data_IF_172453132669
#
_entry.id   IF_172453132669
#
_cell.length_a   1.000
_cell.length_b   1.000
_cell.length_c   1.000
_cell.angle_alpha   90.00
_cell.angle_beta   90.00
_cell.angle_gamma   90.00
#
_symmetry.space_group_name_H-M   'P 1'
#
loop_
_entity.id
_entity.type
_entity.pdbx_description
1 polymer ?
#
# COMPACT_ATOMS: atom_id res chain seq x y z
N UNK A 1 22.03 15.48 34.83
CA UNK A 1 21.01 15.92 34.11
C UNK A 1 20.91 15.00 32.96
N UNK A 2 20.58 14.01 32.83
CA UNK A 2 20.48 12.51 32.00
C UNK A 2 19.04 12.39 31.22
N UNK A 3 18.34 13.17 31.53
CA UNK A 3 16.99 13.34 30.58
C UNK A 3 16.92 14.04 29.61
N UNK A 4 15.65 13.26 28.24
CA UNK A 4 15.86 13.62 27.27
C UNK A 4 14.61 14.92 27.65
N UNK A 5 15.36 16.83 27.25
CA UNK A 5 14.76 17.73 27.65
C UNK A 5 14.68 18.52 25.98
N UNK A 6 14.04 18.67 25.95
CA UNK A 6 13.48 19.88 24.99
C UNK A 6 13.59 21.32 25.13
N UNK A 7 14.28 21.85 25.81
CA UNK A 7 14.52 22.85 26.32
C UNK A 7 15.29 24.06 25.33
N UNK A 8 14.57 24.80 24.75
CA UNK A 8 15.47 25.74 23.74
C UNK A 8 15.18 24.71 22.41
N UNK A 9 14.27 24.04 22.04
CA UNK A 9 13.81 23.57 20.84
C UNK A 9 13.68 24.38 19.78
N UNK A 10 13.76 24.80 19.32
CA UNK A 10 13.11 26.39 18.32
C UNK A 10 12.51 24.98 17.04
N UNK A 11 11.15 24.94 16.72
CA UNK A 11 10.25 24.05 15.46
C UNK A 11 10.70 24.99 14.44
N UNK A 12 11.28 26.31 14.47
CA UNK A 12 11.23 27.24 13.12
C UNK A 12 10.12 27.62 12.60
N UNK A 13 10.12 27.52 11.13
CA UNK A 13 8.82 27.86 10.17
C UNK A 13 7.92 27.53 10.21
N UNK A 14 8.12 26.02 10.19
CA UNK A 14 7.51 24.83 9.91
C UNK A 14 6.18 24.24 10.82
N UNK A 15 5.38 23.33 9.88
CA UNK A 15 4.60 23.00 11.21
C UNK A 15 5.30 21.87 11.97
N UNK A 16 5.22 21.67 13.35
CA UNK A 16 5.83 20.95 13.66
C UNK A 16 4.21 20.01 14.61
N UNK A 17 4.76 18.76 14.52
CA UNK A 17 3.31 17.91 15.24
C UNK A 17 3.06 18.00 16.53
N UNK A 18 4.44 18.20 17.27
CA UNK A 18 4.35 18.14 18.77
C UNK A 18 5.08 19.54 19.35
N UNK A 19 5.08 20.82 18.43
CA UNK A 19 5.35 22.01 19.52
C UNK A 19 4.16 22.63 18.41
N UNK A 20 4.30 23.77 18.55
CA UNK A 20 3.40 25.42 18.37
C UNK A 20 4.96 26.44 18.15
N UNK A 21 4.57 27.08 17.20
CA UNK A 21 5.45 27.98 16.88
C UNK A 21 6.19 29.28 18.40
N UNK A 22 4.77 29.07 19.19
CA UNK A 22 5.19 30.10 20.48
C UNK A 22 5.61 28.75 21.43
N UNK A 23 6.24 27.80 20.76
CA UNK A 23 7.07 26.91 22.16
C UNK A 23 5.80 25.85 22.55
N UNK A 24 4.56 25.91 22.48
CA UNK A 24 3.57 25.25 23.06
C UNK A 24 3.83 24.07 22.59
N UNK A 25 3.21 22.71 23.53
CA UNK A 25 3.09 21.68 23.53
C UNK A 25 1.86 21.12 22.93
N UNK A 26 1.57 20.30 21.73
CA UNK A 26 0.17 20.71 21.16
C UNK A 26 -0.21 19.45 22.44
N UNK A 27 -1.75 19.65 22.47
CA UNK A 27 -2.42 18.75 23.48
C UNK A 27 -2.31 17.54 23.48
N UNK A 28 -2.90 16.83 21.98
CA UNK A 28 -2.20 15.12 21.66
C UNK A 28 -1.12 15.04 21.67
N UNK A 29 0.29 15.57 22.46
CA UNK A 29 1.51 14.90 22.00
C UNK A 29 2.09 15.49 24.06
N UNK A 30 1.27 16.24 24.48
CA UNK A 30 1.34 16.45 25.51
C UNK A 30 1.89 15.24 26.71
N UNK A 31 1.34 14.38 26.63
CA UNK A 31 1.56 13.14 27.54
C UNK A 31 2.79 12.13 26.59
N UNK A 32 2.82 12.37 25.43
CA UNK A 32 4.27 11.61 24.81
C UNK A 32 4.93 12.22 25.77
N UNK A 33 5.41 13.78 25.86
CA UNK A 33 6.18 14.70 26.09
C UNK A 33 6.85 14.60 27.55
N UNK A 34 5.70 14.20 28.40
CA UNK A 34 6.21 14.04 29.87
C UNK A 34 6.11 12.53 30.18
N UNK A 35 6.07 11.93 29.37
CA UNK A 35 6.93 10.13 29.57
C UNK A 35 8.44 10.22 28.87
N UNK A 36 8.07 10.83 27.45
CA UNK A 36 9.70 11.42 27.16
C UNK A 36 10.43 12.23 28.21
N UNK A 37 10.62 13.36 28.67
CA UNK A 37 11.42 13.89 29.51
C UNK A 37 11.76 13.00 31.21
N UNK A 38 10.91 12.31 31.65
CA UNK A 38 11.18 11.03 32.56
C UNK A 38 12.11 10.01 32.31
N UNK A 39 12.38 9.67 30.99
CA UNK A 39 12.88 8.81 30.20
C UNK A 39 14.39 9.30 30.26
N UNK A 40 15.13 8.37 31.15
CA UNK A 40 17.18 8.54 30.78
C UNK A 40 17.25 8.45 29.50
N UNK A 41 18.23 9.12 28.75
CA UNK A 41 18.65 9.49 27.83
C UNK A 41 19.67 7.61 27.62
N UNK A 42 20.17 7.35 28.20
CA UNK A 42 20.45 5.73 27.90
C UNK A 42 19.64 4.96 27.70
N UNK A 43 18.62 5.21 28.48
CA UNK A 43 17.76 3.98 28.51
C UNK A 43 16.38 4.34 26.90
N UNK A 44 16.06 5.35 26.72
CA UNK A 44 15.81 5.96 25.20
C UNK A 44 16.59 5.50 23.98
N UNK A 45 17.72 5.34 24.84
CA UNK A 45 18.88 4.73 23.23
C UNK A 45 18.83 3.41 23.35
N UNK A 46 19.03 2.93 24.62
CA UNK A 46 18.42 1.34 24.33
C UNK A 46 16.74 0.86 23.85
N UNK A 47 16.24 1.62 24.60
CA UNK A 47 15.10 1.50 23.55
C UNK A 47 14.84 1.52 21.90
N UNK A 48 15.31 2.60 21.21
CA UNK A 48 15.66 2.26 20.12
C UNK A 48 16.83 1.34 19.63
N UNK A 49 17.66 1.11 19.74
CA UNK A 49 18.51 0.19 19.58
C UNK A 49 18.25 -1.52 20.12
N UNK A 50 16.86 -1.51 20.61
CA UNK A 50 16.31 -2.85 20.65
C UNK A 50 14.77 -2.74 20.08
N UNK A 51 14.72 -1.92 19.01
CA UNK A 51 13.37 -1.58 18.12
C UNK A 51 14.43 -1.91 16.78
N UNK A 52 15.56 -0.98 16.58
CA UNK A 52 16.49 -1.98 15.18
C UNK A 52 17.02 -3.17 15.50
N UNK A 53 17.15 -3.82 16.38
CA UNK A 53 17.42 -5.19 16.69
C UNK A 53 16.43 -5.92 15.93
N UNK A 54 14.89 -5.40 16.69
CA UNK A 54 13.96 -6.38 16.51
C UNK A 54 13.39 -6.47 15.06
N UNK A 55 14.00 -5.34 14.55
CA UNK A 55 13.60 -5.20 12.86
C UNK A 55 14.80 -6.17 12.06
N UNK A 56 15.71 -5.75 12.50
CA UNK A 56 17.04 -6.66 11.75
C UNK A 56 16.60 -8.29 11.85
N UNK A 57 16.25 -8.64 13.03
CA UNK A 57 15.81 -10.41 13.27
C UNK A 57 14.66 -10.44 12.38
N UNK A 58 13.68 -9.85 12.11
CA UNK A 58 12.70 -9.83 11.63
C UNK A 58 13.06 -10.01 9.94
N UNK A 59 14.00 -10.14 9.46
CA UNK A 59 14.19 -9.57 8.29
C UNK A 59 13.49 -8.66 7.54
N UNK A 60 13.32 -7.57 8.08
CA UNK A 60 12.67 -6.00 7.96
C UNK A 60 13.91 -5.31 7.23
N UNK A 61 14.51 -5.62 6.14
CA UNK A 61 15.52 -4.97 5.65
C UNK A 61 15.60 -4.33 3.83
N UNK A 62 15.69 -3.91 3.33
CA UNK A 62 15.89 -2.89 1.87
C UNK A 62 17.27 -3.58 1.38
N UNK A 63 17.17 -4.47 0.17
CA UNK A 63 18.35 -3.99 -0.75
C UNK A 63 18.35 -2.61 -1.59
N UNK A 64 19.90 -2.15 -0.90
CA UNK A 64 20.13 -1.32 -1.41
C UNK A 64 20.72 -1.79 -2.91
N UNK A 65 20.60 -1.38 -3.76
CA UNK A 65 21.15 -1.80 -4.88
C UNK A 65 22.43 -0.90 -5.79
N UNK A 66 22.73 0.25 -4.85
CA UNK A 66 23.50 1.06 -5.28
C UNK A 66 24.70 1.06 -4.97
N UNK A 67 25.04 -0.19 -4.51
CA UNK A 67 26.17 -0.77 -4.35
C UNK A 67 26.61 -2.25 -4.40
N UNK A 68 27.46 -2.80 -5.05
CA UNK A 68 27.65 -4.40 -5.78
C UNK A 68 28.17 -4.96 -4.26
N UNK A 69 27.50 -4.91 -3.56
CA UNK A 69 27.99 -5.46 -1.87
C UNK A 69 26.26 -6.38 -1.51
N UNK A 70 25.53 -6.66 -1.98
CA UNK A 70 24.20 -7.33 -1.38
C UNK A 70 24.00 -6.94 0.41
N UNK A 71 24.34 -5.98 0.57
CA UNK A 71 24.42 -5.32 1.89
C UNK A 71 23.00 -5.03 2.23
N UNK A 72 22.19 -5.84 2.88
CA UNK A 72 21.07 -5.98 3.58
C UNK A 72 21.12 -4.28 4.52
N UNK A 73 20.12 -3.71 4.41
CA UNK A 73 20.34 -2.07 5.24
C UNK A 73 19.19 -2.56 6.35
N UNK A 74 18.80 -2.04 6.86
CA UNK A 74 17.73 -2.20 8.23
C UNK A 74 17.12 -0.55 7.59
N UNK A 75 15.82 -0.94 7.63
CA UNK A 75 15.17 0.07 7.84
C UNK A 75 15.30 1.12 8.92
N UNK A 76 15.99 2.19 9.37
CA UNK A 76 15.98 3.25 10.15
C UNK A 76 14.40 3.57 10.94
N UNK A 77 14.48 3.06 12.21
CA UNK A 77 12.96 3.42 12.73
C UNK A 77 13.23 4.62 13.88
N UNK A 78 12.36 5.15 13.67
CA UNK A 78 12.64 6.50 15.35
C UNK A 78 11.07 5.51 15.99
N UNK A 79 11.50 5.84 17.27
CA UNK A 79 10.63 4.87 18.32
C UNK A 79 9.25 6.25 19.08
N UNK A 80 9.75 7.21 18.29
CA UNK A 80 8.86 8.52 18.91
C UNK A 80 7.47 8.25 17.80
N UNK A 81 6.47 7.87 18.22
CA UNK A 81 4.88 7.99 16.81
C UNK A 81 4.56 9.45 16.67
N UNK A 82 4.29 9.13 15.43
CA UNK A 82 3.52 10.42 14.59
C UNK A 82 1.91 9.86 15.20
N UNK A 83 1.61 11.10 15.90
CA UNK A 83 -0.14 10.87 16.62
C UNK A 83 -0.95 11.46 15.44
N UNK A 84 -1.53 11.34 14.84
CA UNK A 84 -2.67 11.83 14.06
C UNK A 84 -4.02 11.89 14.98
N UNK A 85 -4.71 13.00 14.86
CA UNK A 85 -6.04 13.20 15.91
C UNK A 85 -6.74 12.59 15.10
N UNK A 86 -7.99 12.24 16.16
CA UNK A 86 -9.17 11.89 15.11
C UNK A 86 -10.58 12.14 14.37
N UNK A 87 -10.00 13.52 14.69
CA UNK A 87 -11.33 14.37 13.58
C UNK A 87 -10.01 14.74 12.11
N UNK A 88 -8.36 14.48 12.50
CA UNK A 88 -8.28 14.64 11.24
C UNK A 88 -7.57 13.36 10.45
N UNK A 89 -8.01 12.30 10.73
CA UNK A 89 -8.18 10.91 10.63
C UNK A 89 -9.43 10.49 10.09
N UNK A 90 -10.35 11.35 10.63
CA UNK A 90 -11.84 11.23 10.02
C UNK A 90 -11.91 12.03 8.78
N UNK A 91 -11.15 13.23 8.58
CA UNK A 91 -11.73 13.70 7.91
C UNK A 91 -10.40 13.30 6.24
N UNK A 92 -9.11 12.50 6.52
CA UNK A 92 -8.67 11.98 5.70
C UNK A 92 -8.94 10.63 5.22
N UNK A 93 -9.47 9.59 6.21
CA UNK A 93 -10.24 8.78 5.59
C UNK A 93 -11.56 8.81 4.62
N UNK A 94 -12.39 10.02 5.22
CA UNK A 94 -13.22 10.13 4.34
C UNK A 94 -12.37 10.73 2.82
N UNK A 95 -11.97 11.73 2.73
CA UNK A 95 -11.00 12.30 1.52
C UNK A 95 -9.97 10.96 0.88
N UNK A 96 -9.77 9.65 1.55
CA UNK A 96 -8.71 8.90 0.66
C UNK A 96 -9.93 8.16 -0.05
N UNK A 97 -11.25 7.74 1.46
CA UNK A 97 -12.26 6.97 0.28
C UNK A 97 -13.24 7.65 -1.35
N UNK A 98 -13.27 8.92 -0.99
CA UNK A 98 -13.58 9.79 -2.55
C UNK A 98 -13.00 9.51 -3.48
N UNK A 99 -11.28 9.50 -3.50
CA UNK A 99 -10.07 9.52 -3.57
C UNK A 99 -9.81 8.30 -4.90
N UNK A 100 -10.17 7.34 -4.10
CA UNK A 100 -10.16 5.90 -4.32
C UNK A 100 -11.02 5.84 -5.27
N UNK A 101 -12.01 5.98 -4.69
CA UNK A 101 -13.94 5.51 -5.78
C UNK A 101 -13.86 6.36 -6.92
N UNK A 102 -13.27 7.95 -6.99
CA UNK A 102 -12.78 8.38 -8.42
C UNK A 102 -11.61 8.11 -9.19
N UNK A 103 -10.68 7.39 -8.68
CA UNK A 103 -9.85 6.80 -9.40
C UNK A 103 -10.13 5.08 -9.60
N UNK A 104 -10.69 4.44 -8.95
CA UNK A 104 -11.74 3.40 -9.55
C UNK A 104 -12.76 3.66 -10.91
N UNK A 105 -13.53 4.78 -10.75
CA UNK A 105 -14.32 4.87 -11.74
C UNK A 105 -13.64 5.15 -13.18
N UNK A 106 -12.56 6.04 -12.64
CA UNK A 106 -11.81 6.51 -13.44
C UNK A 106 -11.07 5.53 -14.68
N UNK A 107 -10.56 4.72 -13.87
CA UNK A 107 -9.80 3.59 -14.64
C UNK A 107 -10.91 2.92 -15.16
N UNK A 108 -11.73 2.49 -14.93
CA UNK A 108 -13.30 1.57 -15.28
C UNK A 108 -13.62 2.63 -16.93
N UNK A 109 -13.89 3.83 -16.99
CA UNK A 109 -13.92 4.71 -18.21
C UNK A 109 -12.61 4.61 -19.07
N UNK A 110 -11.62 4.58 -18.71
CA UNK A 110 -10.35 4.83 -19.49
C UNK A 110 -10.33 3.37 -20.49
N UNK A 111 -11.09 1.99 -19.77
CA UNK A 111 -10.60 0.88 -20.78
C UNK A 111 -11.99 0.65 -21.47
N UNK A 112 -12.98 1.66 -20.64
CA UNK A 112 -14.04 1.61 -21.70
C UNK A 112 -15.04 2.74 -22.56
N UNK A 113 -16.17 3.31 -22.39
CA UNK A 113 -16.58 4.21 -22.96
C UNK A 113 -15.73 6.06 -23.15
N UNK A 114 -14.30 6.07 -22.21
CA UNK A 114 -13.69 7.16 -21.94
C UNK A 114 -14.62 8.35 -22.28
N UNK A 115 -15.40 8.27 -21.66
CA UNK A 115 -16.36 9.46 -21.34
C UNK A 115 -15.80 10.64 -20.91
N UNK A 116 -15.02 10.90 -19.78
CA UNK A 116 -14.06 11.86 -19.65
C UNK A 116 -13.24 12.48 -20.29
N UNK A 117 -12.61 11.73 -21.28
CA UNK A 117 -11.57 11.66 -22.67
C UNK A 117 -12.34 12.43 -23.65
N UNK A 118 -13.76 12.01 -23.76
CA UNK A 118 -14.44 12.62 -25.17
C UNK A 118 -14.78 13.91 -23.96
N UNK A 119 -15.31 14.24 -23.40
CA UNK A 119 -15.74 15.65 -22.51
C UNK A 119 -14.40 16.74 -22.30
N UNK A 120 -13.57 16.55 -22.60
CA UNK A 120 -12.24 16.69 -22.41
C UNK A 120 -11.75 17.25 -20.97
N UNK A 121 -12.26 16.40 -19.98
CA UNK A 121 -12.18 16.99 -18.65
C UNK A 121 -9.95 16.54 -18.62
N UNK A 122 -10.02 15.58 -18.93
CA UNK A 122 -8.11 14.93 -19.25
C UNK A 122 -8.04 14.75 -20.83
N UNK A 123 -6.67 15.81 -20.83
CA UNK A 123 -6.36 15.89 -22.24
C UNK A 123 -6.01 13.74 -22.77
N UNK A 124 -6.62 13.55 -23.90
CA UNK A 124 -6.45 12.04 -24.16
C UNK A 124 -4.39 11.41 -24.86
N UNK A 125 -3.99 12.85 -24.44
CA UNK A 125 -2.63 12.13 -24.69
C UNK A 125 -1.87 11.86 -23.71
N UNK A 126 -2.36 12.70 -22.60
CA UNK A 126 -2.12 12.16 -21.29
C UNK A 126 -2.13 10.78 -20.91
N UNK A 127 -3.21 10.26 -20.96
CA UNK A 127 -3.51 8.58 -20.77
C UNK A 127 -2.72 7.90 -22.03
N UNK A 128 -3.01 8.27 -23.35
CA UNK A 128 -2.17 7.56 -24.22
C UNK A 128 -0.73 7.43 -24.69
N UNK A 129 -0.41 8.26 -23.79
CA UNK A 129 1.42 8.46 -23.55
C UNK A 129 1.65 7.68 -22.57
N UNK A 130 0.73 7.35 -21.36
CA UNK A 130 1.20 6.78 -19.65
C UNK A 130 1.87 5.42 -20.13
N UNK A 131 2.85 4.87 -19.98
CA UNK A 131 3.47 3.42 -19.74
C UNK A 131 2.30 2.36 -19.31
N UNK A 132 1.81 2.98 -18.28
CA UNK A 132 0.23 2.36 -17.20
C UNK A 132 -0.60 2.18 -18.09
N UNK A 133 -0.95 2.86 -19.35
CA UNK A 133 -2.10 2.22 -19.93
C UNK A 133 -1.84 1.06 -20.51
N UNK A 134 -2.60 0.43 -20.93
CA UNK A 134 -2.88 -0.72 -21.42
C UNK A 134 -3.72 -1.12 -22.42
N UNK A 135 -3.24 -1.28 -23.59
CA UNK A 135 -4.68 -1.17 -24.57
C UNK A 135 -5.06 -2.51 -24.46
N UNK A 136 -4.38 -3.88 -23.96
CA UNK A 136 -4.67 -4.97 -23.65
C UNK A 136 -5.99 -5.43 -23.02
N UNK A 137 -5.96 -4.43 -21.86
CA UNK A 137 -7.41 -3.80 -20.93
C UNK A 137 -8.54 -3.58 -21.60
N UNK A 138 -8.67 -2.76 -23.02
CA UNK A 138 -9.50 -2.45 -23.07
C UNK A 138 -10.74 -3.53 -23.15
N UNK A 139 -12.33 -2.89 -22.44
CA UNK A 139 -13.38 -4.15 -22.79
C UNK A 139 -13.37 -4.91 -21.57
N UNK A 140 -12.32 -4.37 -20.62
CA UNK A 140 -11.91 -5.98 -19.11
C UNK A 140 -13.20 -5.18 -18.44
N UNK A 141 -13.61 -6.77 -17.97
CA UNK A 141 -14.53 -6.16 -16.53
C UNK A 141 -14.14 -7.07 -15.94
N UNK A 142 -13.24 -6.05 -14.62
CA UNK A 142 -12.66 -7.03 -13.81
C UNK A 142 -13.58 -7.75 -12.58
N UNK A 143 -14.31 -8.58 -11.93
CA UNK A 143 -14.60 -9.13 -11.11
C UNK A 143 -15.34 -7.96 -9.57
N UNK A 144 -16.71 -7.61 -9.74
CA UNK A 144 -16.94 -6.81 -8.64
C UNK A 144 -16.97 -5.17 -9.59
N UNK A 145 -16.70 -5.17 -10.77
CA UNK A 145 -16.21 -3.80 -10.95
C UNK A 145 -15.08 -3.28 -10.30
N UNK A 146 -14.16 -3.89 -9.38
CA UNK A 146 -13.01 -3.32 -8.84
C UNK A 146 -11.88 -3.58 -9.36
N UNK A 147 -11.42 -2.26 -9.71
CA UNK A 147 -9.59 -2.23 -10.75
C UNK A 147 -8.93 -1.79 -9.79
N UNK A 148 -8.97 -1.06 -8.11
CA UNK A 148 -8.07 -0.64 -7.38
C UNK A 148 -8.48 -1.38 -6.08
N UNK A 149 -7.69 -2.61 -5.81
CA UNK A 149 -8.41 -3.19 -4.78
C UNK A 149 -7.45 -2.67 -3.54
N UNK A 150 -6.09 -1.86 -3.27
CA UNK A 150 -5.44 -2.10 -2.43
C UNK A 150 -4.93 -0.72 -3.17
N UNK A 151 -5.10 0.59 -2.59
CA UNK A 151 -4.11 1.78 -2.87
C UNK A 151 -2.86 2.46 -1.99
N UNK A 152 -2.18 2.62 -2.17
CA UNK A 152 -1.60 3.59 -1.24
C UNK A 152 -1.50 4.93 -1.59
N UNK A 153 -1.49 6.09 -0.88
CA UNK A 153 -2.00 7.36 -0.96
C UNK A 153 -0.44 7.90 -0.38
N UNK A 154 0.63 8.23 -0.61
CA UNK A 154 1.53 9.13 -0.07
C UNK A 154 1.35 10.42 0.30
N UNK A 155 0.89 10.91 1.48
CA UNK A 155 0.46 12.60 2.39
C UNK A 155 1.59 13.26 3.02
N UNK A 156 1.31 14.22 2.55
CA UNK A 156 2.23 15.43 3.51
C UNK A 156 1.63 16.31 4.38
N UNK A 157 2.29 17.31 4.89
CA UNK A 157 0.94 18.03 6.04
C UNK A 157 2.38 18.87 5.70
N UNK A 158 1.25 20.29 4.85
CA UNK A 158 1.52 21.66 4.71
C UNK A 158 1.74 22.24 6.11
N UNK A 159 2.51 23.67 5.55
CA UNK A 159 2.78 24.31 6.50
C UNK A 159 1.59 25.22 7.52
N UNK A 160 0.15 25.23 6.81
CA UNK A 160 -1.01 25.52 7.46
C UNK A 160 -1.29 24.06 8.24
N UNK A 161 -0.80 23.01 8.34
CA UNK A 161 -0.93 22.03 9.06
C UNK A 161 -1.97 20.98 8.04
N UNK A 162 -2.77 21.30 6.95
CA UNK A 162 -3.66 20.61 6.56
C UNK A 162 -2.50 19.22 5.35
N UNK A 163 -3.33 18.01 5.35
CA UNK A 163 -3.02 17.28 4.27
C UNK A 163 -2.84 17.55 2.75
N UNK A 164 -2.00 16.75 2.29
CA UNK A 164 -2.08 16.75 0.78
C UNK A 164 -1.69 16.15 0.36
N UNK A 165 -1.75 15.42 -0.73
CA UNK A 165 -1.79 14.18 -1.22
C UNK A 165 -0.28 14.46 -1.95
N UNK A 166 0.32 13.44 -2.36
CA UNK A 166 1.52 13.74 -3.07
C UNK A 166 1.91 12.96 -4.32
N UNK A 167 1.29 11.64 -4.00
CA UNK A 167 1.65 10.55 -4.84
C UNK A 167 0.48 9.21 -4.72
N UNK A 168 -0.22 8.65 -5.69
CA UNK A 168 -1.07 7.75 -5.21
C UNK A 168 -0.68 6.21 -6.12
N UNK A 169 -0.22 5.34 -5.78
CA UNK A 169 -0.19 4.08 -5.68
C UNK A 169 -0.99 2.95 -5.74
N UNK A 170 -1.18 2.32 -7.13
CA UNK A 170 -2.84 1.76 -7.82
C UNK A 170 -2.03 0.87 -8.10
N UNK A 171 -0.57 0.28 -8.54
CA UNK A 171 -0.21 -0.91 -9.06
C UNK A 171 -0.36 -2.24 -8.09
N UNK A 172 0.86 -2.10 -7.42
CA UNK A 172 1.35 -3.41 -5.99
C UNK A 172 2.06 -2.27 -5.17
N UNK A 173 1.21 -1.37 -4.38
CA UNK A 173 1.86 -1.02 -3.23
C UNK A 173 2.25 -1.64 -2.13
N UNK A 174 3.20 -1.10 -1.35
CA UNK A 174 3.84 -1.85 -0.25
C UNK A 174 3.96 -0.89 0.79
N UNK A 175 4.11 -1.31 2.26
CA UNK A 175 4.90 -0.77 3.02
C UNK A 175 3.89 -1.12 4.98
N UNK A 176 2.76 -1.68 4.21
CA UNK A 176 1.86 -2.31 5.56
C UNK A 176 2.51 -3.40 6.54
N UNK A 177 3.44 -4.76 5.99
CA UNK A 177 4.09 -5.35 6.92
C UNK A 177 4.87 -4.18 7.88
N UNK A 178 5.78 -3.20 7.43
CA UNK A 178 6.07 -2.28 8.15
C UNK A 178 4.93 -1.78 9.17
N UNK A 179 4.02 -1.41 8.45
CA UNK A 179 3.15 -0.74 9.60
C UNK A 179 2.67 -1.03 11.10
N UNK A 180 2.37 -2.63 10.47
CA UNK A 180 2.03 -3.31 11.48
C UNK A 180 3.68 -3.74 12.33
N UNK A 181 4.38 -4.00 11.76
CA UNK A 181 5.72 -4.85 12.78
C UNK A 181 5.83 -2.92 14.23
N UNK A 182 6.03 -1.65 13.48
CA UNK A 182 6.18 -0.75 13.64
C UNK A 182 5.32 -0.37 14.92
N UNK A 183 4.04 -0.74 14.94
CA UNK A 183 3.26 -0.61 15.85
C UNK A 183 3.45 -2.25 16.95
N UNK A 184 3.83 -3.29 16.79
CA UNK A 184 4.05 -3.89 17.80
C UNK A 184 5.25 -3.75 18.93
N UNK A 185 6.81 -2.80 18.11
CA UNK A 185 7.54 -2.47 18.61
C UNK A 185 6.97 -1.30 19.34
N UNK A 186 6.59 -0.46 18.71
CA UNK A 186 5.81 0.73 19.79
C UNK A 186 5.04 0.14 20.89
N UNK A 187 4.07 -0.45 20.62
CA UNK A 187 3.49 -1.11 22.21
C UNK A 187 4.43 -1.68 23.13
N UNK A 188 5.72 -2.37 22.75
CA UNK A 188 6.72 -2.41 23.89
C UNK A 188 7.41 -1.42 24.15
N UNK A 189 7.75 -0.48 23.48
CA UNK A 189 8.29 1.00 23.88
C UNK A 189 7.65 1.71 24.53
N UNK A 190 6.32 1.94 24.35
CA UNK A 190 5.91 2.97 24.62
C UNK A 190 4.15 2.40 24.87
N UNK A 191 4.04 1.34 26.05
CA UNK A 191 2.48 0.88 26.23
C UNK A 191 1.78 1.63 26.71
N UNK A 192 1.87 2.70 27.97
CA UNK A 192 0.91 3.54 28.58
C UNK A 192 0.71 4.90 27.53
N UNK A 193 1.77 5.20 27.03
CA UNK A 193 1.06 5.94 25.32
C UNK A 193 0.19 5.76 25.23
N UNK A 194 -0.32 4.24 24.14
CA UNK A 194 -0.79 3.98 23.24
C UNK A 194 -2.09 3.90 24.26
N UNK A 195 -2.17 3.17 25.31
CA UNK A 195 -3.11 3.16 26.15
C UNK A 195 -3.83 4.71 26.05
N UNK A 196 -3.32 5.70 26.67
CA UNK A 196 -3.65 6.79 27.03
C UNK A 196 -4.67 7.95 25.65
N UNK A 197 -3.55 7.39 25.16
CA UNK A 197 -4.36 8.11 23.59
C UNK A 197 -5.36 7.66 22.77
N UNK A 198 -5.33 6.30 23.15
CA UNK A 198 -6.74 5.73 22.31
C UNK A 198 -5.98 5.29 21.46
N UNK A 199 -5.75 4.93 20.78
CA UNK A 199 -4.70 4.19 19.88
C UNK A 199 -5.38 3.16 19.03
N UNK A 200 -6.15 3.29 18.16
CA UNK A 200 -6.93 2.34 17.43
C UNK A 200 -5.79 1.32 17.30
N UNK A 201 -6.90 0.12 16.84
CA UNK A 201 -5.61 -1.24 16.37
C UNK A 201 -5.85 -1.16 14.73
N UNK A 202 -4.67 -1.47 14.27
CA UNK A 202 -4.38 -2.08 12.60
C UNK A 202 -3.97 -3.43 12.61
N UNK A 203 -4.12 -4.21 13.45
CA UNK A 203 -3.95 -5.97 13.68
C UNK A 203 -4.69 -6.56 12.48
N UNK A 204 -5.90 -6.03 12.37
CA UNK A 204 -6.76 -6.67 11.63
C UNK A 204 -6.51 -6.63 10.22
N UNK A 205 -5.69 -5.60 9.70
CA UNK A 205 -5.44 -5.80 8.31
C UNK A 205 -5.32 -6.85 7.44
N UNK A 206 -4.51 -8.10 8.07
CA UNK A 206 -4.42 -9.00 7.12
C UNK A 206 -5.33 -9.95 6.89
N UNK A 207 -6.72 -10.07 7.92
CA UNK A 207 -7.89 -10.54 7.72
C UNK A 207 -8.43 -9.63 6.99
N UNK A 208 -8.73 -8.81 7.25
CA UNK A 208 -9.56 -7.31 5.49
C UNK A 208 -9.02 -7.99 4.52
N UNK A 209 -7.74 -7.88 4.32
CA UNK A 209 -7.28 -8.13 3.22
C UNK A 209 -7.56 -9.58 2.17
N UNK A 210 -7.92 -10.57 3.36
CA UNK A 210 -8.14 -11.68 3.00
C UNK A 210 -9.69 -11.42 2.92
N UNK A 211 -10.26 -11.22 3.66
CA UNK A 211 -12.31 -11.26 3.32
C UNK A 211 -12.45 -10.29 2.06
N UNK A 212 -11.39 -9.43 1.43
CA UNK A 212 -11.59 -8.36 0.38
C UNK A 212 -11.42 -9.33 -0.78
N UNK A 213 -10.16 -10.48 -1.08
CA UNK A 213 -9.23 -11.05 -1.68
C UNK A 213 -10.57 -11.94 -2.09
N UNK A 214 -11.22 -12.34 -0.87
CA UNK A 214 -12.50 -13.87 -1.25
C UNK A 214 -13.62 -13.57 -1.69
N UNK A 215 -13.79 -11.93 -1.37
CA UNK A 215 -15.47 -11.46 -1.94
C UNK A 215 -15.43 -11.15 -3.45
N UNK A 216 -13.52 -11.52 -3.95
CA UNK A 216 -13.84 -11.35 -5.43
C UNK A 216 -14.36 -12.69 -6.45
N UNK A 217 -14.17 -13.55 -5.18
CA UNK A 217 -14.73 -14.91 -6.24
C UNK A 217 -16.30 -14.99 -6.09
N UNK A 218 -16.80 -14.56 -5.63
CA UNK A 218 -17.90 -14.98 -5.58
C UNK A 218 -18.54 -16.43 -4.48
N UNK A 219 -17.26 -16.99 -4.41
CA UNK A 219 -17.50 -18.71 -4.07
C UNK A 219 -17.37 -18.46 -2.15
N UNK A 220 -17.79 -19.47 -1.85
CA UNK A 220 -18.49 -19.49 -0.35
C UNK A 220 -16.50 -20.12 0.07
N UNK A 221 -15.88 -21.00 -0.30
CA UNK A 221 -14.23 -21.01 -0.04
C UNK A 221 -13.56 -21.07 -1.27
N UNK A 222 -13.29 -19.71 -1.55
CA UNK A 222 -12.34 -19.80 -2.70
C UNK A 222 -10.93 -20.10 -2.21
N UNK A 223 -9.88 -20.34 -3.16
CA UNK A 223 -8.56 -20.42 -2.80
C UNK A 223 -7.74 -19.03 -3.42
N UNK A 224 -7.07 -18.76 -2.60
CA UNK A 224 -6.42 -17.81 -2.29
C UNK A 224 -4.95 -18.05 -2.34
N UNK A 225 -4.24 -17.01 -3.27
CA UNK A 225 -2.70 -17.29 -3.08
C UNK A 225 -2.37 -16.05 -3.37
N UNK A 226 -0.77 -15.72 -2.71
CA UNK A 226 0.20 -14.33 -3.09
C UNK A 226 1.26 -14.92 -4.25
N UNK A 227 1.02 -14.40 -5.10
CA UNK A 227 2.21 -14.51 -6.35
C UNK A 227 2.64 -13.45 -5.62
N UNK A 228 4.39 -14.00 -5.66
CA UNK A 228 5.51 -13.23 -5.59
C UNK A 228 6.43 -12.86 -6.58
N UNK A 229 7.07 -12.74 -7.46
CA UNK A 229 8.79 -12.51 -8.41
C UNK A 229 10.04 -13.25 -7.53
N UNK A 230 9.65 -13.64 -6.27
CA UNK A 230 10.76 -14.42 -5.34
C UNK A 230 11.38 -13.56 -4.61
N UNK A 231 12.72 -14.18 -4.02
CA UNK A 231 13.67 -14.00 -3.02
C UNK A 231 14.43 -12.72 -3.42
N UNK A 232 14.62 -12.98 -4.40
CA UNK A 232 15.20 -11.70 -5.07
C UNK A 232 14.69 -9.73 -5.31
N UNK A 233 13.11 -10.30 -4.63
CA UNK A 233 12.74 -8.99 -4.84
C UNK A 233 12.44 -8.25 -3.65
N UNK A 234 13.01 -6.82 -3.21
CA UNK A 234 12.75 -6.14 -1.98
C UNK A 234 12.07 -5.82 -1.43
N UNK A 235 10.54 -6.30 -1.74
CA UNK A 235 9.61 -6.65 -0.89
C UNK A 235 9.23 -8.00 -0.50
N UNK A 236 10.22 -8.57 -0.39
CA UNK A 236 9.75 -10.66 -0.58
C UNK A 236 9.34 -10.80 0.65
N UNK A 237 9.77 -10.09 1.82
CA UNK A 237 9.77 -10.48 3.10
C UNK A 237 8.29 -9.75 3.57
N UNK A 238 7.67 -8.98 3.00
CA UNK A 238 6.03 -8.41 2.87
C UNK A 238 5.02 -9.82 2.22
N UNK A 239 5.77 -10.16 1.25
CA UNK A 239 4.96 -10.89 0.73
C UNK A 239 4.59 -11.89 1.62
N UNK A 240 5.88 -12.89 2.20
CA UNK A 240 5.75 -13.63 2.57
C UNK A 240 4.99 -13.95 3.92
N UNK A 241 4.91 -12.27 4.52
CA UNK A 241 4.26 -12.37 5.67
C UNK A 241 2.63 -12.02 5.42
N UNK A 242 2.82 -11.16 4.65
CA UNK A 242 1.31 -11.18 4.33
C UNK A 242 0.33 -12.70 4.03
N UNK A 243 1.33 -13.74 3.20
CA UNK A 243 0.53 -14.55 2.92
C UNK A 243 0.46 -15.70 4.22
N UNK A 244 1.47 -15.40 4.69
CA UNK A 244 1.50 -16.05 6.36
C UNK A 244 0.33 -16.00 7.60
N UNK A 245 -0.03 -14.40 7.59
CA UNK A 245 -0.95 -13.81 8.35
C UNK A 245 -2.07 -13.81 7.80
N UNK A 246 -2.50 -14.26 5.94
CA UNK A 246 -3.25 -15.03 5.70
C UNK A 246 -4.00 -15.62 5.91
N UNK A 247 -3.01 -16.84 5.74
CA UNK A 247 -2.88 -17.93 6.05
C UNK A 247 -3.23 -18.89 4.38
N UNK A 248 -2.74 -18.12 3.82
CA UNK A 248 -2.38 -18.55 2.37
C UNK A 248 -1.27 -18.95 1.88
N UNK A 249 -1.52 -19.69 0.61
CA UNK A 249 -0.10 -20.32 -0.55
C UNK A 249 0.90 -18.60 -0.63
N UNK A 250 1.73 -18.66 -0.66
CA UNK A 250 2.77 -17.67 -1.27
C UNK A 250 3.32 -18.64 -2.38
N UNK A 251 3.27 -18.05 -3.58
CA UNK A 251 3.23 -19.22 -4.73
C UNK A 251 4.50 -18.08 -5.75
N UNK A 252 5.30 -19.01 -6.64
CA UNK A 252 5.64 -18.51 -7.30
C UNK A 252 5.35 -18.50 -8.75
N UNK A 253 5.71 -18.08 -9.90
CA UNK A 253 5.11 -18.59 -11.68
C UNK A 253 5.40 -19.81 -11.56
N UNK A 254 6.37 -20.76 -11.52
CA UNK A 254 6.67 -21.74 -11.45
C UNK A 254 5.44 -22.95 -10.80
N UNK A 255 5.05 -22.11 -9.80
CA UNK A 255 4.04 -23.16 -8.81
C UNK A 255 2.58 -23.03 -9.34
N UNK A 256 2.38 -22.07 -10.73
CA UNK A 256 1.20 -22.02 -11.53
C UNK A 256 1.42 -22.33 -12.61
N UNK A 257 0.21 -22.83 -13.12
CA UNK A 257 -0.02 -23.22 -14.54
C UNK A 257 -1.84 -23.08 -15.36
N UNK A 258 -1.87 -22.52 -16.52
CA UNK A 258 -3.45 -22.31 -16.88
C UNK A 258 -3.70 -23.52 -17.79
N UNK A 259 -4.50 -24.37 -17.65
CA UNK A 259 -4.72 -25.66 -17.94
C UNK A 259 -6.55 -25.26 -18.09
N UNK A 260 -6.91 -25.58 -19.18
CA UNK A 260 -7.91 -25.33 -19.88
C UNK A 260 -8.84 -24.17 -19.71
N UNK A 261 -8.22 -23.35 -19.40
CA UNK A 261 -8.46 -22.02 -19.08
C UNK A 261 -8.58 -21.53 -18.13
N UNK A 262 -8.30 -22.27 -17.01
CA UNK A 262 -8.40 -22.73 -15.11
C UNK A 262 -7.04 -22.31 -15.05
N UNK A 263 -6.48 -21.12 -13.64
CA UNK A 263 -5.61 -21.12 -13.24
C UNK A 263 -5.25 -22.47 -12.14
N UNK A 264 -4.60 -23.11 -12.24
CA UNK A 264 -3.92 -24.50 -11.05
C UNK A 264 -2.69 -24.13 -10.03
N UNK A 265 -2.60 -24.71 -9.48
CA UNK A 265 -1.53 -24.67 -8.31
C UNK A 265 -0.87 -25.98 -8.25
N UNK A 266 0.01 -26.23 -8.58
CA UNK A 266 0.91 -27.36 -8.49
C UNK A 266 0.44 -27.67 -6.62
N UNK A 267 0.43 -28.89 -6.44
CA UNK A 267 0.44 -29.44 -5.10
C UNK A 267 1.18 -30.82 -5.07
N UNK A 268 1.51 -31.52 -3.78
CA UNK A 268 2.14 -33.02 -3.73
C UNK A 268 0.73 -33.77 -4.18
N UNK A 269 -0.53 -33.14 -3.83
CA UNK A 269 -1.68 -34.31 -4.16
C UNK A 269 -2.35 -33.55 -5.74
N UNK A 270 -1.67 -33.30 -6.28
CA UNK A 270 -1.85 -32.78 -7.77
C UNK A 270 -2.25 -31.42 -8.06
N UNK A 271 -3.18 -30.84 -9.13
CA UNK A 271 -3.52 -29.79 -9.48
C UNK A 271 -5.00 -28.65 -8.55
N UNK A 272 -4.68 -27.94 -7.90
CA UNK A 272 -5.89 -26.94 -7.05
C UNK A 272 -6.15 -26.01 -8.09
N UNK A 273 -7.27 -25.68 -8.10
CA UNK A 273 -7.90 -24.40 -8.29
C UNK A 273 -7.60 -23.88 -8.10
N UNK A 274 -7.22 -22.46 -8.50
CA UNK A 274 -7.20 -20.81 -8.05
C UNK A 274 -7.64 -19.94 -8.55
N UNK A 275 -8.89 -19.49 -7.36
CA UNK A 275 -9.70 -18.35 -7.58
C UNK A 275 -9.31 -17.10 -7.61
N UNK A 276 -8.72 -16.80 -6.21
CA UNK A 276 -8.05 -15.14 -6.07
C UNK A 276 -6.57 -15.23 -6.10
N UNK A 277 -5.65 -14.46 -6.56
CA UNK A 277 -4.48 -14.14 -6.86
C UNK A 277 -4.07 -12.64 -6.42
N UNK A 278 -3.58 -12.33 -5.56
CA UNK A 278 -3.25 -11.55 -4.66
C UNK A 278 -1.66 -10.95 -5.61
N UNK A 279 -1.67 -10.00 -6.93
CA UNK A 279 -0.49 -10.32 -7.66
C UNK A 279 0.25 -9.35 -6.60
N UNK A 280 1.90 -9.42 -6.39
CA UNK A 280 2.93 -8.87 -6.44
C UNK A 280 4.25 -8.99 -7.49
N UNK A 281 3.40 -8.75 -9.03
CA UNK A 281 4.15 -8.71 -9.80
C UNK A 281 3.71 -7.35 -11.00
N UNK A 282 4.65 -6.82 -11.16
CA UNK A 282 3.75 -5.97 -12.22
C UNK A 282 3.17 -6.51 -13.64
N UNK A 283 2.20 -5.70 -14.04
CA UNK A 283 1.30 -6.18 -14.90
C UNK A 283 2.10 -6.42 -16.44
N UNK A 284 3.52 -5.77 -16.77
CA UNK A 284 3.70 -6.11 -17.86
C UNK A 284 4.52 -7.16 -17.80
N UNK A 285 4.88 -8.01 -16.46
CA UNK A 285 5.50 -8.97 -16.19
C UNK A 285 4.67 -10.27 -15.80
N UNK A 286 3.46 -10.28 -15.84
CA UNK A 286 2.63 -10.75 -15.30
C UNK A 286 2.40 -12.07 -15.99
N UNK A 287 2.26 -11.75 -18.07
CA UNK A 287 1.68 -13.01 -18.55
C UNK A 287 2.54 -12.79 -19.78
N UNK A 288 3.62 -13.03 -19.69
CA UNK A 288 4.51 -13.33 -21.61
C UNK A 288 3.61 -13.62 -22.77
N UNK A 289 2.77 -14.07 -22.45
CA UNK A 289 1.61 -14.18 -23.89
C UNK A 289 1.01 -12.85 -23.98
N UNK A 290 0.39 -12.16 -23.51
CA UNK A 290 -0.07 -10.86 -23.75
C UNK A 290 0.57 -9.54 -23.25
N UNK A 291 1.77 -9.81 -22.59
CA UNK A 291 2.40 -8.49 -22.37
C UNK A 291 4.00 -8.55 -22.84
N UNK A 292 4.72 -8.57 -21.78
CA UNK A 292 6.41 -8.93 -22.10
C UNK A 292 6.81 -10.34 -22.61
N UNK A 293 6.76 -10.85 -23.72
CA UNK A 293 7.52 -12.10 -23.90
C UNK A 293 8.69 -12.90 -23.31
N UNK A 294 9.26 -11.67 -22.69
CA UNK A 294 10.54 -11.85 -22.10
C UNK A 294 10.65 -11.98 -20.53
N UNK A 295 9.63 -11.99 -20.09
CA UNK A 295 8.71 -12.51 -18.56
C UNK A 295 9.66 -13.65 -18.48
N UNK A 296 10.62 -13.86 -17.29
CA UNK A 296 10.78 -15.33 -16.39
C UNK A 296 9.82 -15.25 -15.34
N UNK A 297 9.08 -14.21 -14.98
CA UNK A 297 7.65 -14.34 -13.27
C UNK A 297 6.72 -14.47 -13.72
N UNK A 298 6.61 -14.35 -14.70
CA UNK A 298 4.92 -14.31 -15.23
C UNK A 298 4.46 -16.04 -15.38
N UNK A 299 2.69 -15.67 -16.05
CA UNK A 299 2.33 -17.33 -15.82
C UNK A 299 1.82 -16.71 -17.29
N UNK A 300 2.23 -17.89 -18.65
CA UNK A 300 1.74 -17.87 -19.82
C UNK A 300 0.27 -18.47 -19.60
N UNK A 301 -0.87 -17.09 -20.05
CA UNK A 301 -2.27 -17.37 -20.69
C UNK A 301 -3.41 -17.00 -19.19
N UNK A 302 -2.46 -16.14 -17.95
CA UNK A 302 -3.12 -15.72 -16.58
C UNK A 302 -3.93 -14.95 -17.58
N UNK A 303 -3.39 -13.69 -18.58
CA UNK A 303 -4.45 -12.85 -18.41
C UNK A 303 -5.69 -12.91 -19.31
N UNK A 304 -5.63 -14.09 -20.13
CA UNK A 304 -6.65 -14.44 -20.71
C UNK A 304 -7.66 -15.13 -19.50
N UNK A 305 -7.46 -15.86 -18.62
CA UNK A 305 -8.06 -16.70 -17.85
C UNK A 305 -8.48 -15.58 -16.70
N UNK A 306 -8.34 -14.04 -16.75
CA UNK A 306 -8.76 -13.03 -15.68
C UNK A 306 -9.95 -12.41 -16.36
N UNK A 307 -9.19 -12.21 -17.81
CA UNK A 307 -10.49 -11.50 -18.61
C UNK A 307 -11.66 -12.40 -18.93
N UNK A 308 -11.43 -14.08 -19.21
CA UNK A 308 -12.78 -14.84 -19.46
C UNK A 308 -13.36 -15.01 -17.66
N UNK A 309 -13.04 -14.66 -16.93
CA UNK A 309 -13.57 -14.54 -15.70
C UNK A 309 -13.19 -15.87 -14.69
N UNK A 310 -12.22 -16.02 -14.84
CA UNK A 310 -11.61 -17.68 -14.91
C UNK A 310 -10.79 -17.94 -13.04
N UNK A 311 -10.00 -16.41 -12.44
CA UNK A 311 -9.28 -15.82 -11.61
C UNK A 311 -10.15 -14.87 -11.32
N UNK A 312 -9.76 -14.47 -10.04
CA UNK A 312 -9.41 -13.11 -9.78
C UNK A 312 -7.74 -12.40 -9.67
N UNK A 313 -7.71 -11.60 -9.96
CA UNK A 313 -6.59 -10.49 -9.73
C UNK A 313 -6.82 -9.42 -9.22
N UNK A 314 -5.74 -9.22 -7.50
CA UNK A 314 -5.96 -8.36 -6.65
C UNK A 314 -4.61 -7.43 -7.00
N UNK A 315 -4.43 -6.04 -7.24
CA UNK A 315 -4.98 -5.10 -8.04
C UNK A 315 -5.15 -5.80 -9.36
N UNK A 316 -6.44 -5.24 -10.02
CA UNK A 316 -6.65 -5.77 -11.36
C UNK A 316 -5.50 -4.92 -12.49
N UNK A 317 -5.16 -5.84 -13.35
CA UNK A 317 -4.20 -4.77 -14.54
C UNK A 317 -5.13 -3.65 -15.06
N UNK A 318 -3.87 -2.75 -15.55
CA UNK A 318 -4.19 -1.40 -16.21
C UNK A 318 -4.29 -0.25 -15.52
N UNK A 319 -4.12 -0.65 -13.92
CA UNK A 319 -4.29 0.82 -12.85
C UNK A 319 -3.09 1.22 -12.79
N UNK A 320 -2.30 1.18 -13.46
CA UNK A 320 -0.84 2.40 -13.43
C UNK A 320 -0.79 3.52 -14.28
N UNK A 321 -1.81 3.17 -14.96
CA UNK A 321 -2.24 4.75 -16.00
C UNK A 321 -2.98 5.65 -14.99
N UNK A 322 -3.80 5.38 -13.61
CA UNK A 322 -4.46 6.02 -12.39
C UNK A 322 -3.03 6.97 -11.56
N UNK A 323 -2.19 6.16 -11.51
CA UNK A 323 -0.83 6.53 -10.45
C UNK A 323 -0.10 7.41 -11.50
N UNK A 324 -0.05 7.42 -12.71
CA UNK A 324 0.67 8.39 -13.63
C UNK A 324 1.24 9.73 -13.18
N UNK A 325 2.14 10.27 -12.92
CA UNK A 325 2.66 11.47 -11.86
C UNK A 325 1.70 12.63 -13.15
N UNK A 326 1.55 12.30 -14.24
CA UNK A 326 0.54 13.63 -15.16
C UNK A 326 -0.89 13.75 -14.91
N UNK A 327 -1.21 12.21 -14.45
CA UNK A 327 -2.69 12.13 -14.27
C UNK A 327 -3.12 12.98 -12.82
N UNK A 328 -1.71 12.55 -11.68
CA UNK A 328 -2.07 13.34 -10.46
C UNK A 328 -2.91 14.65 -10.82
N UNK A 329 -2.22 15.60 -11.39
CA UNK A 329 -2.56 17.07 -11.65
C UNK A 329 -4.10 16.92 -11.86
N UNK A 330 -4.84 16.19 -12.32
CA UNK A 330 -6.03 15.81 -13.03
C UNK A 330 -7.12 15.48 -11.77
N UNK A 331 -6.60 14.38 -10.75
CA UNK A 331 -7.38 13.80 -9.96
C UNK A 331 -8.30 14.81 -8.76
N UNK A 332 -8.39 16.35 -8.79
CA UNK A 332 -9.44 16.90 -8.29
C UNK A 332 -10.69 17.32 -9.18
N UNK A 333 -10.59 16.86 -10.81
CA UNK A 333 -11.15 17.01 -11.79
C UNK A 333 -11.89 15.89 -11.86
N UNK A 334 -11.28 14.88 -11.99
CA UNK A 334 -11.64 13.36 -11.86
C UNK A 334 -12.87 13.37 -10.47
N UNK A 335 -12.22 13.26 -9.71
CA UNK A 335 -13.54 13.85 -8.65
C UNK A 335 -14.82 14.36 -8.45
N UNK A 336 -14.16 15.98 -9.32
CA UNK A 336 -15.60 16.50 -9.80
C UNK A 336 -16.72 15.92 -10.61
N UNK A 337 -15.83 15.21 -11.46
CA UNK A 337 -16.47 14.91 -13.02
C UNK A 337 -17.46 13.37 -12.43
N UNK A 338 -16.53 12.52 -11.81
CA UNK A 338 -17.09 11.43 -11.25
C UNK A 338 -18.38 10.98 -9.77
N UNK A 339 -18.26 12.14 -9.62
CA UNK A 339 -18.67 12.09 -8.04
C UNK A 339 -19.62 13.04 -7.33
N UNK A 340 -19.53 14.17 -8.29
CA UNK A 340 -20.01 15.38 -8.44
C UNK A 340 -19.93 16.29 -6.92
N UNK A 341 -18.76 16.26 -6.30
CA UNK A 341 -17.65 16.93 -5.67
C UNK A 341 -16.54 17.63 -5.19
N UNK A 342 -16.74 18.03 -4.39
CA UNK A 342 -15.19 18.81 -4.10
C UNK A 342 -14.10 18.04 -3.68
N UNK A 343 -13.08 17.65 -3.86
CA UNK A 343 -11.82 17.17 -3.28
C UNK A 343 -11.93 17.45 -2.10
N UNK A 344 -12.07 16.48 -0.82
CA UNK A 344 -11.69 16.63 0.79
C UNK A 344 -9.98 17.03 1.06
N UNK A 345 -9.25 16.49 0.17
CA UNK A 345 -7.31 16.29 0.56
C UNK A 345 -6.76 16.76 -0.69
#
# INVERSE_FOLDING_TARGET
MNQASFAGYDPGGFYDEMFRADGTVRPEYAYLLAQLEQIPREDFLAKQFAAERALMSMGITFNVYSENQGVERIMPIDIIPRIINGEEWKRLEEGLIQRVTALNLFVDDLYHDQQILKDGVIPRHVVESSRGFLPRCMGLNPPQGIWCHITGSDLIRGDDGGFMVLEDNLRCPSGVSYMLENREILKKSFPEVLEKAGVQHVSDYPTRLLDMLQYLSGKAAPTVVVLTPGTYNAAYFEHSYLAQQMGVHLVESSDLIVVDGQVKMRTTSGFETVDVIYRRIDDTFLDPQAFNPDSLIGIPGIFEAYRNGKVALANAPGTGVADDKVVYAYVPRIIEYYLKQEAII
#
